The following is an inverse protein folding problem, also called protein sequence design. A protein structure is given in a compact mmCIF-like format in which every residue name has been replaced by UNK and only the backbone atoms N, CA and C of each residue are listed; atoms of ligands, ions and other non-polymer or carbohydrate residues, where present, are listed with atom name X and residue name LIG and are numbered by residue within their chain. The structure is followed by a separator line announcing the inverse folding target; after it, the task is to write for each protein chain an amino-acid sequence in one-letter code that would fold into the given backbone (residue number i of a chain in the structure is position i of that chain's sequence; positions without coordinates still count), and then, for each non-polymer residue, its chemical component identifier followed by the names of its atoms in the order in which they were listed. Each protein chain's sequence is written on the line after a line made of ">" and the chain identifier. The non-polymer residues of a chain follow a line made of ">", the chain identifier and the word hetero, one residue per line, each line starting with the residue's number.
data_IF_982240198091
#
_entry.id   IF_982240198091
#
_cell.length_a   1.000
_cell.length_b   1.000
_cell.length_c   1.000
_cell.angle_alpha   90.00
_cell.angle_beta   90.00
_cell.angle_gamma   90.00
#
_symmetry.space_group_name_H-M   'P 1'
#
loop_
_entity.id
_entity.type
_entity.pdbx_description
1 polymer ?
#
# COMPACT_ATOMS: atom_id res chain seq x y z
N UNK A 1 -18.52 30.38 -60.94
CA UNK A 1 -17.81 28.66 -60.41
C UNK A 1 -16.52 29.44 -59.92
N UNK A 2 -16.82 29.50 -58.28
CA UNK A 2 -15.54 29.98 -57.52
C UNK A 2 -14.52 29.13 -57.43
N UNK A 3 -13.42 28.70 -57.67
CA UNK A 3 -12.21 28.08 -57.56
C UNK A 3 -11.85 28.19 -56.28
N UNK A 4 -11.91 27.80 -55.29
CA UNK A 4 -10.93 28.03 -53.89
C UNK A 4 -10.19 27.54 -54.20
N UNK A 5 -8.51 28.39 -53.51
CA UNK A 5 -7.32 27.66 -53.82
C UNK A 5 -6.82 26.54 -52.61
N UNK A 6 -6.61 25.23 -53.46
CA UNK A 6 -6.37 24.80 -52.82
C UNK A 6 -4.65 24.48 -52.49
N UNK A 7 -4.97 25.14 -50.78
CA UNK A 7 -2.98 24.75 -50.10
C UNK A 7 -2.86 23.60 -50.35
N UNK A 8 -1.92 23.29 -51.28
CA UNK A 8 -1.41 22.08 -51.01
C UNK A 8 -0.50 22.13 -49.85
N UNK A 9 -0.36 21.37 -48.84
CA UNK A 9 -0.02 21.10 -47.78
C UNK A 9 1.75 20.95 -48.37
N UNK A 10 2.78 21.60 -47.76
CA UNK A 10 4.23 21.73 -47.87
C UNK A 10 4.70 20.02 -47.54
N UNK A 11 5.49 19.31 -48.27
CA UNK A 11 5.56 17.94 -48.15
C UNK A 11 6.05 17.87 -46.46
N UNK A 12 7.37 19.08 -46.62
CA UNK A 12 7.90 19.08 -45.18
C UNK A 12 6.67 18.82 -44.03
N UNK A 13 5.45 20.01 -44.28
CA UNK A 13 4.65 19.69 -43.05
C UNK A 13 3.98 18.16 -43.03
N UNK A 14 3.59 17.39 -43.75
CA UNK A 14 3.19 15.88 -43.85
C UNK A 14 4.70 15.28 -43.46
N UNK A 15 5.65 15.06 -43.50
CA UNK A 15 6.40 14.64 -42.75
C UNK A 15 6.81 15.00 -41.29
N UNK A 16 6.79 16.01 -41.08
CA UNK A 16 7.11 16.72 -40.05
C UNK A 16 5.60 16.19 -38.59
N UNK A 17 4.64 16.68 -39.28
CA UNK A 17 3.20 15.51 -38.67
C UNK A 17 3.63 14.00 -38.66
N UNK A 18 4.15 13.24 -39.34
CA UNK A 18 4.39 12.07 -39.44
C UNK A 18 5.37 11.63 -38.00
N UNK A 19 6.49 12.05 -37.76
CA UNK A 19 7.18 12.42 -37.25
C UNK A 19 7.11 12.81 -35.60
N UNK A 20 5.95 13.66 -35.23
CA UNK A 20 5.26 14.35 -34.50
C UNK A 20 4.43 12.98 -33.97
N UNK A 21 3.59 12.63 -35.05
CA UNK A 21 2.93 11.27 -34.29
C UNK A 21 3.79 10.40 -34.07
N UNK A 22 4.81 9.75 -34.37
CA UNK A 22 5.21 8.89 -34.19
C UNK A 22 6.02 9.13 -32.61
N UNK A 23 6.69 10.34 -32.51
CA UNK A 23 7.63 10.83 -30.99
C UNK A 23 5.84 10.42 -30.00
N UNK A 24 5.01 10.72 -30.02
CA UNK A 24 3.53 10.67 -29.64
C UNK A 24 3.14 9.34 -28.89
N UNK A 25 3.34 8.57 -30.21
CA UNK A 25 3.29 6.48 -29.78
C UNK A 25 4.43 6.15 -29.13
N UNK A 26 6.04 6.67 -29.32
CA UNK A 26 6.63 6.22 -28.66
C UNK A 26 6.32 6.47 -26.94
N UNK A 27 6.37 7.74 -27.30
CA UNK A 27 6.02 8.72 -25.61
C UNK A 27 4.98 8.25 -24.77
N UNK A 28 4.09 8.11 -25.03
CA UNK A 28 2.58 7.74 -24.74
C UNK A 28 2.97 6.51 -23.95
N UNK A 29 3.61 5.52 -23.78
CA UNK A 29 3.59 4.58 -22.81
C UNK A 29 4.13 5.17 -21.39
N UNK A 30 5.30 6.14 -21.53
CA UNK A 30 6.08 6.19 -20.37
C UNK A 30 5.19 7.89 -20.22
N UNK A 31 4.50 7.88 -19.56
CA UNK A 31 3.43 9.47 -19.26
C UNK A 31 3.40 8.91 -17.59
N UNK A 32 3.11 7.75 -17.40
CA UNK A 32 3.07 7.29 -15.92
C UNK A 32 4.70 7.14 -15.15
N UNK A 33 5.43 7.00 -16.08
CA UNK A 33 6.83 6.34 -15.37
C UNK A 33 7.15 7.16 -14.41
N UNK A 34 6.97 8.85 -14.08
CA UNK A 34 7.10 9.47 -13.09
C UNK A 34 6.12 9.26 -11.79
N UNK A 35 5.17 8.59 -11.78
CA UNK A 35 4.09 8.37 -10.94
C UNK A 35 4.87 6.89 -10.53
N UNK A 36 5.20 6.15 -11.50
CA UNK A 36 5.90 4.80 -10.66
C UNK A 36 6.91 4.75 -10.30
N UNK A 37 7.90 6.26 -10.73
CA UNK A 37 9.30 6.55 -9.99
C UNK A 37 9.10 7.17 -8.74
N UNK A 38 8.12 8.09 -8.33
CA UNK A 38 7.23 8.11 -7.18
C UNK A 38 7.07 7.23 -6.03
N UNK A 39 6.47 6.55 -7.01
CA UNK A 39 5.72 5.35 -5.59
C UNK A 39 6.65 4.45 -5.33
N UNK A 40 8.23 4.03 -6.20
CA UNK A 40 8.93 2.90 -5.46
C UNK A 40 9.64 3.87 -4.61
N UNK A 41 9.97 5.28 -4.97
CA UNK A 41 11.09 6.42 -4.25
C UNK A 41 10.37 6.25 -2.80
N UNK A 42 8.95 5.92 -2.70
CA UNK A 42 8.06 6.47 -1.79
C UNK A 42 7.77 4.52 -0.88
N UNK A 43 7.67 3.59 -1.59
CA UNK A 43 7.94 2.39 -1.09
C UNK A 43 9.21 2.12 -0.38
N UNK A 44 10.39 2.42 -1.16
CA UNK A 44 11.95 2.28 -0.67
C UNK A 44 11.86 3.05 0.26
N UNK A 45 11.28 4.30 1.16
CA UNK A 45 11.67 5.26 1.96
C UNK A 45 10.90 4.73 3.44
N UNK A 46 9.55 3.66 3.08
CA UNK A 46 8.87 3.59 4.16
C UNK A 46 9.33 1.95 5.09
N UNK A 47 9.07 2.01 6.26
CA UNK A 47 9.66 0.89 7.00
C UNK A 47 8.37 0.12 7.62
N UNK A 48 8.07 -0.93 8.08
CA UNK A 48 7.05 -1.47 8.96
C UNK A 48 7.34 -0.50 10.02
N UNK A 49 5.95 -0.89 11.16
CA UNK A 49 5.80 -0.14 12.33
C UNK A 49 6.46 -1.26 13.22
N UNK A 50 7.45 -1.30 14.53
CA UNK A 50 7.53 -2.17 15.10
C UNK A 50 7.77 -1.40 16.50
N UNK A 51 6.77 -2.05 17.23
CA UNK A 51 6.67 -1.60 18.87
C UNK A 51 7.35 -2.77 19.63
N UNK A 52 7.87 -2.31 20.03
CA UNK A 52 9.30 -2.79 21.12
C UNK A 52 8.71 -2.64 22.69
N UNK A 53 8.25 -4.25 22.98
CA UNK A 53 7.98 -4.37 24.25
C UNK A 53 8.71 -4.16 25.28
N UNK A 54 10.31 -4.01 25.36
CA UNK A 54 11.13 -4.04 26.34
C UNK A 54 11.55 -2.78 26.63
N UNK A 55 12.12 -1.86 25.47
CA UNK A 55 12.00 -0.44 25.48
C UNK A 55 10.67 0.39 25.72
N UNK A 56 9.90 -0.50 25.45
CA UNK A 56 8.36 0.65 25.83
C UNK A 56 8.50 1.28 24.87
N UNK A 57 9.10 1.36 23.26
CA UNK A 57 8.72 2.92 22.39
C UNK A 57 8.70 2.33 20.96
N UNK A 58 7.82 2.86 19.99
CA UNK A 58 7.81 2.50 18.78
C UNK A 58 8.63 3.02 17.53
N UNK A 59 9.11 2.04 16.82
CA UNK A 59 10.15 2.63 15.72
C UNK A 59 9.69 2.57 14.51
N UNK A 60 9.73 3.67 13.60
CA UNK A 60 9.31 3.56 12.22
C UNK A 60 10.28 4.48 11.72
N UNK A 61 10.22 3.82 10.36
CA UNK A 61 11.13 5.19 9.26
C UNK A 61 10.46 5.43 8.18
N UNK A 62 10.28 6.75 7.68
CA UNK A 62 9.88 7.48 7.07
C UNK A 62 10.98 7.97 5.97
N UNK A 63 10.81 7.83 4.81
CA UNK A 63 12.29 7.66 3.84
C UNK A 63 13.18 7.97 4.65
N UNK A 64 14.07 8.86 4.94
CA UNK A 64 15.56 8.85 5.62
C UNK A 64 15.41 9.55 6.72
N UNK A 65 14.18 10.07 7.57
CA UNK A 65 13.89 9.86 9.13
C UNK A 65 13.91 8.62 9.93
N UNK A 66 13.97 8.70 10.70
CA UNK A 66 13.95 7.54 11.64
C UNK A 66 12.82 8.28 12.92
N UNK A 67 11.38 7.75 13.22
CA UNK A 67 10.85 8.17 14.29
C UNK A 67 10.67 7.27 15.52
N UNK A 68 10.74 7.80 16.56
CA UNK A 68 10.85 7.07 17.96
C UNK A 68 9.29 7.57 18.90
N UNK A 69 8.80 6.66 19.17
CA UNK A 69 7.56 7.21 19.86
C UNK A 69 8.04 6.39 21.09
N UNK A 70 7.58 7.19 22.35
CA UNK A 70 7.77 6.77 24.09
C UNK A 70 6.37 6.65 24.23
N UNK A 71 6.05 5.02 24.56
CA UNK A 71 4.72 4.26 24.77
C UNK A 71 3.98 4.95 25.87
N UNK A 72 4.82 5.37 26.71
CA UNK A 72 4.40 6.02 28.30
C UNK A 72 3.77 7.85 27.50
N UNK A 73 3.97 8.36 26.72
CA UNK A 73 3.38 9.46 26.49
C UNK A 73 2.44 9.80 24.49
N UNK A 74 2.37 8.30 24.13
CA UNK A 74 1.70 7.84 23.04
C UNK A 74 -0.06 7.62 23.67
N UNK A 75 -0.13 8.83 22.56
CA UNK A 75 -2.23 8.56 22.71
C UNK A 75 -2.49 8.12 21.41
N UNK A 76 -4.16 7.27 21.95
CA UNK A 76 -4.48 7.02 20.80
C UNK A 76 -6.01 7.66 20.48
N UNK A 77 -6.71 8.11 19.74
CA UNK A 77 -7.61 8.90 19.10
C UNK A 77 -8.22 8.48 17.92
N UNK A 78 -9.59 8.83 17.75
CA UNK A 78 -10.54 8.23 16.23
C UNK A 78 -10.45 9.10 15.44
N UNK A 79 -9.66 8.37 14.45
CA UNK A 79 -9.32 9.27 13.13
C UNK A 79 -10.73 8.74 12.05
N UNK A 80 -11.01 9.87 11.59
CA UNK A 80 -12.45 10.10 10.05
C UNK A 80 -11.45 10.47 9.14
N UNK A 81 -11.25 9.76 8.30
CA UNK A 81 -11.16 10.11 6.38
C UNK A 81 -12.62 9.46 5.88
N UNK A 82 -13.16 11.04 5.28
CA UNK A 82 -14.27 10.97 4.11
C UNK A 82 -13.44 10.83 2.70
N UNK A 83 -13.20 10.43 1.87
CA UNK A 83 -13.07 9.72 0.85
C UNK A 83 -14.26 10.18 -0.80
N UNK A 84 -13.40 10.37 -1.63
CA UNK A 84 -14.77 10.82 -2.87
C UNK A 84 -14.40 9.54 -3.52
N UNK A 85 -14.86 8.47 -3.92
CA UNK A 85 -14.97 7.06 -4.90
C UNK A 85 -14.86 7.50 -5.85
N UNK A 86 -15.27 9.25 -6.91
CA UNK A 86 -15.62 9.51 -8.07
C UNK A 86 -17.62 9.40 -7.98
N UNK A 87 -18.01 8.43 -7.45
CA UNK A 87 -19.62 8.33 -7.72
C UNK A 87 -20.23 8.48 -6.24
N UNK A 88 -19.22 8.36 -4.76
CA UNK A 88 -19.95 8.21 -3.63
C UNK A 88 -19.14 8.86 -2.66
N UNK A 89 -19.56 9.18 -1.55
CA UNK A 89 -18.50 9.55 -0.16
C UNK A 89 -18.34 8.48 0.40
N UNK A 90 -17.65 7.79 0.73
CA UNK A 90 -17.08 6.47 2.08
C UNK A 90 -16.29 7.23 2.84
N UNK A 91 -17.27 6.87 3.90
CA UNK A 91 -16.61 7.06 5.57
C UNK A 91 -15.33 6.11 6.26
N UNK A 92 -14.11 6.19 6.08
CA UNK A 92 -13.73 5.08 7.14
C UNK A 92 -13.11 5.60 8.92
N UNK A 93 -13.20 5.03 9.29
CA UNK A 93 -13.01 5.06 10.52
C UNK A 93 -11.20 4.03 10.85
N UNK A 94 -10.64 4.90 12.11
CA UNK A 94 -9.73 4.18 12.12
C UNK A 94 -8.79 4.94 13.37
N UNK A 95 -7.77 4.32 14.34
CA UNK A 95 -7.10 3.97 15.10
C UNK A 95 -6.39 5.45 14.88
N UNK A 96 -5.52 6.33 15.37
CA UNK A 96 -4.59 7.92 14.91
C UNK A 96 -3.86 7.01 16.33
N UNK A 97 -2.59 7.24 16.50
CA UNK A 97 -1.78 7.34 17.60
C UNK A 97 -0.80 8.16 17.12
N UNK A 98 -0.12 8.97 18.43
CA UNK A 98 1.13 9.88 18.01
C UNK A 98 1.19 10.39 19.50
N UNK A 99 2.42 10.65 19.54
CA UNK A 99 3.31 11.89 20.78
C UNK A 99 2.31 12.70 21.05
N UNK A 100 1.94 13.01 22.68
CA UNK A 100 1.48 13.87 23.22
C UNK A 100 2.72 15.03 23.19
N UNK A 101 2.28 16.51 22.21
CA UNK A 101 3.15 17.57 22.86
C UNK A 101 2.90 18.15 24.18
N UNK A 102 3.75 19.25 23.88
CA UNK A 102 3.65 19.70 25.44
C UNK A 102 2.77 20.38 26.01
N UNK A 103 1.59 20.71 24.76
CA UNK A 103 0.57 21.49 25.18
C UNK A 103 -0.31 20.16 25.49
N UNK A 104 -0.07 18.60 25.31
CA UNK A 104 -1.13 17.85 25.73
C UNK A 104 -2.13 17.20 24.50
N UNK A 105 -2.12 18.25 23.49
CA UNK A 105 -2.54 17.56 21.62
C UNK A 105 -1.52 16.38 21.35
N UNK A 106 -2.53 15.74 20.57
CA UNK A 106 -2.77 15.17 19.40
C UNK A 106 -2.41 16.06 18.26
N UNK A 107 -1.53 15.65 17.03
CA UNK A 107 -1.64 16.33 15.76
C UNK A 107 -1.51 15.15 14.68
N UNK A 108 -2.83 15.12 13.66
CA UNK A 108 -2.70 14.20 12.97
C UNK A 108 -1.33 14.02 11.44
N UNK A 109 -0.85 15.09 11.89
CA UNK A 109 0.46 15.16 10.94
C UNK A 109 1.60 14.28 11.22
N UNK A 110 1.80 13.80 12.82
CA UNK A 110 2.83 13.16 13.23
C UNK A 110 1.77 11.70 13.67
N UNK A 111 0.82 11.69 13.28
CA UNK A 111 0.21 10.31 13.68
C UNK A 111 0.73 8.91 12.50
N UNK A 112 0.58 8.12 13.57
CA UNK A 112 0.05 7.05 13.03
C UNK A 112 -1.01 6.30 12.96
N UNK A 113 -1.44 5.86 11.50
CA UNK A 113 -3.05 5.04 11.49
C UNK A 113 -2.84 3.97 11.44
N UNK A 114 -3.58 3.18 11.97
CA UNK A 114 -4.44 1.90 11.72
C UNK A 114 -5.90 1.85 11.62
N UNK A 115 -6.31 1.10 10.46
CA UNK A 115 -7.93 0.58 10.49
C UNK A 115 -8.72 0.13 11.18
N UNK A 116 -9.54 0.54 11.69
CA UNK A 116 -10.52 -0.22 12.85
C UNK A 116 -10.64 -1.71 12.23
N UNK A 117 -11.18 -2.65 13.11
CA UNK A 117 -11.87 -3.80 12.79
C UNK A 117 -12.58 -3.90 12.23
N UNK A 118 -14.09 -2.76 12.07
CA UNK A 118 -14.59 -2.37 11.01
C UNK A 118 -14.81 -1.10 10.79
N UNK A 119 -13.81 -0.54 9.49
CA UNK A 119 -13.57 0.84 8.86
C UNK A 119 -15.05 1.61 8.49
N UNK A 120 -15.87 0.74 8.24
CA UNK A 120 -17.09 1.11 7.64
C UNK A 120 -18.11 1.58 8.69
N UNK A 121 -17.74 1.29 9.88
CA UNK A 121 -19.09 1.43 11.37
C UNK A 121 -18.29 2.77 11.72
N UNK A 122 -18.67 3.38 12.41
CA UNK A 122 -18.58 4.53 13.31
C UNK A 122 -18.71 4.48 14.65
N UNK A 123 -18.77 3.03 14.77
CA UNK A 123 -18.58 3.05 16.74
C UNK A 123 -17.39 2.98 16.51
N UNK A 124 -16.92 3.67 17.98
CA UNK A 124 -16.27 4.03 18.68
C UNK A 124 -15.08 2.64 19.05
N UNK A 125 -15.91 1.53 19.52
CA UNK A 125 -15.93 0.43 20.12
C UNK A 125 -14.70 -0.21 19.11
N UNK A 126 -14.98 -0.25 17.88
CA UNK A 126 -13.68 -0.68 16.82
C UNK A 126 -12.47 -0.39 16.72
N UNK A 127 -12.40 0.78 17.22
CA UNK A 127 -11.18 1.61 17.07
C UNK A 127 -10.45 1.53 18.53
N UNK A 128 -11.34 1.32 19.81
CA UNK A 128 -10.76 1.06 21.11
C UNK A 128 -10.53 -0.43 21.19
N UNK A 129 -10.85 -1.09 20.49
CA UNK A 129 -10.68 -3.05 20.37
C UNK A 129 -9.12 -2.89 19.53
N UNK A 130 -8.91 -2.25 18.84
CA UNK A 130 -7.36 -1.75 18.56
C UNK A 130 -6.55 -1.38 19.06
N UNK A 131 -6.72 -0.39 20.02
CA UNK A 131 -6.19 0.40 20.89
C UNK A 131 -5.85 -0.37 22.42
N UNK A 132 -6.61 -1.26 22.36
CA UNK A 132 -6.23 -2.04 23.65
C UNK A 132 -5.59 -3.54 23.13
N UNK A 133 -5.89 -3.68 22.19
CA UNK A 133 -4.92 -4.85 21.52
C UNK A 133 -3.33 -4.41 21.37
N UNK A 134 -3.09 -3.42 21.23
CA UNK A 134 -1.63 -2.75 21.12
C UNK A 134 -1.13 -2.51 22.74
N UNK A 135 -2.40 -2.01 23.13
CA UNK A 135 -2.22 -1.77 24.77
C UNK A 135 -1.63 -3.07 25.33
N UNK A 136 -2.54 -4.23 25.34
CA UNK A 136 -2.19 -5.51 25.60
C UNK A 136 -1.24 -6.10 25.08
N UNK A 137 -0.50 -6.03 23.52
CA UNK A 137 0.31 -6.41 23.27
C UNK A 137 2.16 -5.90 23.83
N UNK A 138 1.99 -4.79 24.39
CA UNK A 138 3.16 -3.81 25.02
C UNK A 138 2.86 -3.85 26.48
N UNK A 139 2.03 -4.71 26.82
CA UNK A 139 1.92 -4.95 28.19
C UNK A 139 2.44 -6.57 28.62
N UNK A 140 2.00 -7.58 27.71
CA UNK A 140 1.94 -8.56 28.25
C UNK A 140 2.75 -9.77 27.16
N UNK A 141 2.56 -8.64 25.55
CA UNK A 141 3.26 -9.37 24.87
C UNK A 141 2.24 -10.20 23.82
N UNK A 142 2.85 -10.85 23.04
CA UNK A 142 2.07 -12.05 22.02
C UNK A 142 1.01 -13.22 22.26
N UNK A 143 1.63 -13.75 23.66
CA UNK A 143 0.86 -14.75 24.01
C UNK A 143 0.04 -14.43 24.95
N UNK A 144 -0.90 -13.81 24.76
CA UNK A 144 -1.83 -13.30 25.54
C UNK A 144 -2.90 -12.40 24.95
N UNK A 145 -2.70 -12.37 23.36
CA UNK A 145 -3.14 -11.55 22.15
C UNK A 145 -4.70 -12.39 21.88
N UNK A 146 -5.29 -12.00 21.65
CA UNK A 146 -6.31 -13.04 21.03
C UNK A 146 -6.02 -13.47 19.75
N UNK A 147 -6.50 -14.65 19.38
CA UNK A 147 -5.97 -14.84 17.40
C UNK A 147 -6.21 -13.88 16.58
N UNK A 148 -5.91 -13.93 15.92
CA UNK A 148 -6.27 -12.72 14.75
C UNK A 148 -7.20 -13.25 14.08
N UNK A 149 -8.26 -12.79 13.20
CA UNK A 149 -9.35 -13.00 13.01
C UNK A 149 -9.04 -13.59 11.46
N UNK A 150 -9.74 -13.95 10.41
CA UNK A 150 -9.40 -14.34 9.21
C UNK A 150 -9.14 -13.46 8.23
N UNK A 151 -8.03 -13.25 7.54
CA UNK A 151 -7.61 -12.07 6.48
C UNK A 151 -8.81 -11.71 5.78
N UNK A 152 -8.64 -10.59 5.58
CA UNK A 152 -9.79 -9.96 4.28
C UNK A 152 -9.06 -10.49 2.90
N UNK A 153 -9.67 -11.02 2.00
CA UNK A 153 -9.00 -11.68 0.79
C UNK A 153 -9.20 -10.08 0.21
N UNK A 154 -9.33 -9.62 0.04
CA UNK A 154 -9.42 -7.94 -0.81
C UNK A 154 -8.03 -7.57 -0.31
N UNK A 155 -7.73 -7.43 0.99
CA UNK A 155 -6.70 -6.79 1.42
C UNK A 155 -5.42 -7.46 1.60
N UNK A 156 -4.70 -8.91 0.89
CA UNK A 156 -4.20 -9.58 0.96
C UNK A 156 -2.82 -8.26 -0.08
N UNK A 157 -3.19 -8.44 -1.34
CA UNK A 157 -2.44 -6.74 -2.06
C UNK A 157 -2.38 -5.90 -1.05
N UNK A 158 -3.02 -5.29 -0.57
CA UNK A 158 -2.20 -4.06 -0.06
C UNK A 158 -1.60 -4.13 1.03
N UNK A 159 -1.33 -5.52 1.73
CA UNK A 159 -0.64 -5.63 2.77
C UNK A 159 0.83 -6.46 2.27
N UNK A 160 1.15 -6.77 0.76
CA UNK A 160 2.34 -6.87 0.06
C UNK A 160 2.50 -5.82 -0.34
N UNK A 161 3.67 -6.13 -0.74
CA UNK A 161 4.31 -5.21 -1.74
C UNK A 161 4.44 -5.30 -3.57
N UNK A 162 4.43 -6.56 -3.34
CA UNK A 162 4.43 -7.61 -4.77
C UNK A 162 3.70 -8.90 -4.71
N UNK A 163 2.38 -9.42 -5.25
CA UNK A 163 2.70 -10.89 -4.90
C UNK A 163 3.74 -11.99 -6.17
N UNK A 164 4.11 -12.48 -5.80
CA UNK A 164 4.70 -13.94 -6.59
C UNK A 164 3.92 -14.11 -7.30
N UNK A 165 4.40 -14.91 -8.38
CA UNK A 165 3.39 -15.07 -10.10
C UNK A 165 2.24 -16.56 -9.47
N UNK A 166 2.55 -16.92 -8.71
CA UNK A 166 1.52 -18.04 -8.03
C UNK A 166 0.50 -17.44 -7.14
N UNK A 167 1.08 -16.41 -6.20
CA UNK A 167 0.12 -16.28 -5.53
C UNK A 167 -0.69 -14.92 -6.35
N UNK A 168 -0.65 -14.95 -7.26
CA UNK A 168 -1.14 -13.20 -7.80
C UNK A 168 -2.35 -14.57 -8.96
N UNK A 169 -1.74 -15.41 -9.05
CA UNK A 169 -2.60 -16.81 -10.38
C UNK A 169 -3.05 -16.86 -8.77
N UNK A 170 -3.22 -17.41 -7.63
CA UNK A 170 -4.55 -17.75 -6.10
C UNK A 170 -5.29 -16.89 -6.56
N UNK A 171 -4.66 -15.91 -5.95
CA UNK A 171 -5.69 -14.63 -5.62
C UNK A 171 -6.52 -14.25 -6.68
N UNK A 172 -6.40 -13.36 -8.22
CA UNK A 172 -6.79 -13.16 -8.79
C UNK A 172 -7.88 -14.63 -10.12
N UNK A 173 -7.20 -15.65 -9.43
CA UNK A 173 -8.15 -16.99 -10.61
C UNK A 173 -9.72 -16.91 -10.04
N UNK A 174 -10.74 -16.81 -11.11
CA UNK A 174 -11.90 -16.64 -10.67
C UNK A 174 -12.38 -17.84 -10.42
N UNK A 175 -12.02 -19.12 -10.53
CA UNK A 175 -12.21 -19.99 -9.40
C UNK A 175 -11.74 -20.34 -7.77
N UNK A 176 -12.02 -21.26 -6.99
CA UNK A 176 -11.89 -21.63 -5.90
C UNK A 176 -10.69 -22.01 -5.65
N UNK A 177 -9.49 -21.78 -4.61
CA UNK A 177 -8.46 -21.81 -4.51
C UNK A 177 -8.10 -22.82 -3.09
N UNK A 178 -9.17 -22.32 -1.99
CA UNK A 178 -8.89 -23.36 -0.95
C UNK A 178 -8.21 -22.12 0.18
N UNK A 179 -7.72 -20.72 -0.61
CA UNK A 179 -7.16 -19.76 0.33
C UNK A 179 -7.71 -19.11 1.38
N UNK A 180 -7.30 -18.90 2.42
CA UNK A 180 -8.16 -18.31 4.02
C UNK A 180 -8.35 -17.10 3.38
N UNK A 181 -9.77 -16.64 4.29
CA UNK A 181 -10.96 -15.62 3.56
C UNK A 181 -11.35 -15.56 1.87
N UNK A 182 -11.23 -16.26 1.41
CA UNK A 182 -11.19 -16.73 -0.34
C UNK A 182 -12.97 -16.48 -0.37
N UNK A 183 -14.20 -17.05 0.33
CA UNK A 183 -15.34 -16.92 0.60
C UNK A 183 -15.58 -15.36 0.96
N UNK A 184 -14.90 -14.65 1.66
CA UNK A 184 -15.43 -13.24 1.95
C UNK A 184 -15.68 -12.71 0.12
N UNK A 185 -14.62 -12.34 -0.45
CA UNK A 185 -14.41 -11.88 -1.63
C UNK A 185 -14.58 -12.61 -2.81
N UNK A 186 -14.83 -14.15 -2.91
CA UNK A 186 -15.05 -14.79 -4.17
C UNK A 186 -16.23 -15.08 -4.04
N UNK A 187 -17.50 -14.63 -3.65
CA UNK A 187 -18.72 -14.76 -3.70
C UNK A 187 -19.50 -15.66 -5.23
N UNK A 188 -20.33 -16.35 -5.53
CA UNK A 188 -20.75 -17.24 -6.73
C UNK A 188 -21.35 -16.18 -7.78
N UNK A 189 -21.88 -14.96 -6.73
CA UNK A 189 -22.20 -14.20 -8.26
C UNK A 189 -21.19 -12.93 -8.30
N UNK A 190 -20.43 -13.00 -7.84
CA UNK A 190 -18.81 -12.43 -8.54
C UNK A 190 -18.15 -12.67 -9.04
N UNK A 191 -18.33 -14.06 -9.30
CA UNK A 191 -17.64 -14.91 -10.33
C UNK A 191 -17.12 -14.37 -12.07
N UNK A 192 -18.37 -13.84 -12.40
CA UNK A 192 -18.10 -13.63 -14.36
C UNK A 192 -17.67 -12.18 -14.04
N UNK A 193 -17.61 -11.22 -12.73
CA UNK A 193 -16.56 -10.25 -12.73
C UNK A 193 -15.37 -10.09 -12.68
N UNK A 194 -15.06 -11.22 -11.69
CA UNK A 194 -13.62 -12.35 -11.49
C UNK A 194 -13.06 -12.43 -13.15
N UNK A 195 -13.92 -13.11 -13.67
CA UNK A 195 -13.68 -14.21 -15.19
C UNK A 195 -12.91 -13.12 -16.10
N UNK A 196 -13.71 -11.34 -16.49
CA UNK A 196 -13.77 -10.78 -16.67
C UNK A 196 -11.94 -9.61 -16.73
N UNK A 197 -11.93 -9.72 -14.89
CA UNK A 197 -10.66 -9.05 -15.02
C UNK A 197 -9.51 -10.32 -14.24
N UNK A 198 -9.38 -10.99 -14.49
CA UNK A 198 -8.80 -12.13 -14.28
C UNK A 198 -7.06 -11.54 -15.21
N UNK A 199 -7.29 -11.73 -16.63
CA UNK A 199 -6.26 -11.60 -17.31
C UNK A 199 -5.57 -10.22 -17.16
N UNK A 200 -6.29 -9.15 -17.21
CA UNK A 200 -6.10 -8.12 -16.84
C UNK A 200 -5.33 -7.75 -15.40
N UNK A 201 -5.73 -7.93 -14.18
CA UNK A 201 -5.58 -8.18 -13.06
C UNK A 201 -3.76 -8.67 -12.75
N UNK A 202 -3.79 -10.12 -13.82
CA UNK A 202 -3.01 -11.46 -13.60
C UNK A 202 -1.91 -10.73 -13.91
N UNK A 203 -2.19 -10.00 -15.51
CA UNK A 203 -0.61 -8.96 -16.07
C UNK A 203 -0.91 -7.92 -15.75
N UNK A 204 -1.10 -6.96 -15.18
CA UNK A 204 -0.96 -6.21 -13.95
C UNK A 204 0.18 -6.47 -12.94
N UNK A 205 0.07 -7.85 -12.02
CA UNK A 205 0.85 -8.54 -11.17
C UNK A 205 1.64 -8.91 -11.24
N UNK A 206 2.20 -9.83 -12.53
CA UNK A 206 3.18 -10.29 -13.20
C UNK A 206 4.22 -8.84 -13.79
N UNK A 207 3.31 -8.05 -14.25
CA UNK A 207 4.47 -6.85 -14.81
C UNK A 207 4.96 -5.84 -13.53
N UNK A 208 4.04 -5.51 -12.70
CA UNK A 208 4.70 -4.92 -11.35
C UNK A 208 5.45 -5.57 -10.45
N UNK A 209 5.20 -6.93 -10.62
CA UNK A 209 6.08 -8.58 -10.06
C UNK A 209 7.97 -8.06 -10.75
N UNK A 210 7.66 -8.48 -12.19
CA UNK A 210 9.01 -8.25 -13.04
C UNK A 210 9.59 -6.72 -12.32
N UNK A 211 8.69 -5.48 -12.33
CA UNK A 211 9.41 -3.94 -11.40
C UNK A 211 10.32 -4.10 -10.28
N UNK A 212 9.51 -4.98 -9.54
CA UNK A 212 9.85 -4.98 -8.11
C UNK A 212 11.02 -5.60 -8.35
N UNK A 213 11.34 -6.40 -8.83
CA UNK A 213 12.51 -7.78 -8.94
C UNK A 213 13.80 -7.03 -9.62
N UNK A 214 13.46 -6.23 -10.91
CA UNK A 214 14.09 -5.31 -11.56
C UNK A 214 15.16 -4.28 -10.60
N UNK A 215 14.28 -3.42 -9.86
CA UNK A 215 14.44 -2.27 -9.40
C UNK A 215 14.86 -2.16 -8.13
N UNK A 216 14.93 -3.43 -7.42
CA UNK A 216 14.97 -4.66 -5.75
C UNK A 216 13.89 -3.43 -5.04
N UNK A 217 12.99 -3.34 -5.26
CA UNK A 217 11.43 -2.49 -4.68
C UNK A 217 11.35 -3.20 -3.46
N UNK A 218 12.29 -2.65 -2.45
CA UNK A 218 11.76 -3.12 -0.69
C UNK A 218 11.50 -2.05 0.18
N UNK A 219 10.53 -2.82 0.91
CA UNK A 219 10.55 -1.68 2.16
C UNK A 219 11.62 -1.48 2.68
N UNK A 220 12.44 0.16 3.41
CA UNK A 220 13.10 0.61 4.26
C UNK A 220 12.66 -0.68 5.50
N UNK A 221 14.40 -1.71 5.58
CA UNK A 221 14.59 -2.30 6.84
C UNK A 221 13.89 -1.35 7.74
N UNK A 222 13.30 -2.23 8.95
CA UNK A 222 12.88 -1.52 10.03
C UNK A 222 14.41 -0.83 11.25
N UNK A 223 13.96 0.03 11.69
CA UNK A 223 15.78 0.62 12.23
C UNK A 223 16.20 -0.27 13.23
N UNK A 224 17.67 -0.16 13.11
CA UNK A 224 18.40 -0.92 13.70
C UNK A 224 18.13 -1.08 15.38
N UNK A 225 17.75 0.01 16.08
CA UNK A 225 17.15 0.49 17.35
C UNK A 225 16.00 0.23 18.06
N UNK A 226 14.91 -0.66 16.83
CA UNK A 226 13.72 -1.72 17.76
C UNK A 226 14.12 -3.18 17.89
N UNK A 227 15.48 -3.47 17.62
CA UNK A 227 15.66 -4.88 17.67
C UNK A 227 16.94 -5.40 18.86
N UNK A 228 16.83 -5.52 19.79
CA UNK A 228 17.67 -5.93 21.05
C UNK A 228 18.84 -6.47 20.12
N UNK A 229 18.92 -7.18 19.29
CA UNK A 229 20.34 -7.42 18.25
C UNK A 229 20.17 -7.26 17.32
N UNK A 230 20.76 -6.55 16.61
CA UNK A 230 21.24 -6.16 15.33
C UNK A 230 20.92 -6.99 14.07
N UNK A 231 19.97 -6.72 13.27
CA UNK A 231 19.31 -7.68 12.30
C UNK A 231 20.57 -8.33 11.67
N UNK A 232 20.70 -9.54 11.43
CA UNK A 232 21.45 -10.30 10.66
C UNK A 232 21.34 -9.64 9.47
N UNK A 233 22.81 -8.72 9.25
CA UNK A 233 22.75 -8.67 7.51
C UNK A 233 22.51 -9.70 6.53
N UNK A 234 21.50 -9.13 5.77
CA UNK A 234 20.97 -10.21 4.47
C UNK A 234 22.35 -10.82 3.60
N UNK A 235 22.77 -12.06 4.32
CA UNK A 235 23.68 -12.58 3.05
C UNK A 235 23.77 -12.26 1.95
N UNK A 236 24.93 -11.37 1.47
CA UNK A 236 24.77 -11.58 0.34
C UNK A 236 25.69 -12.94 -0.54
N UNK A 237 24.59 -13.19 -0.81
CA UNK A 237 24.51 -14.57 -1.62
C UNK A 237 25.86 -14.29 -2.82
N UNK A 238 26.91 -15.01 -2.21
CA UNK A 238 28.30 -15.27 -3.15
C UNK A 238 27.56 -16.61 -4.09
N UNK A 239 27.63 -15.89 -5.18
CA UNK A 239 27.26 -17.17 -6.22
C UNK A 239 28.55 -17.57 -6.62
N UNK A 240 28.52 -18.78 -6.39
CA UNK A 240 29.74 -19.96 -6.76
C UNK A 240 28.89 -19.81 -8.37
#
# INVERSE_FOLDING_TARGET
>A
MGTYPYLYPSFLDIYNEDIILLILFLITPFVFTPFLAYRIFFIKGLSTICLNRSTQKIYYQRLSKVFVFEWSNTGGGLFKRTENGGSSFSTSYALAFAPRRADGSLHQKDCLWVDSNEPTESDVRHVAEVWEYLRHFMAHGPDKLPPPGEPNWWHKPLHAICLTPAEAWRHYAPWRTGEPGEMQGKKNWQLPFWAVLFPYNLTVAICWYGICRLFNVRAAPPPPAAFEEAPAKPNKRKRK
#
